data_IF_543637000785
#
_entry.id   IF_543637000785
#
_cell.length_a   1.000
_cell.length_b   1.000
_cell.length_c   1.000
_cell.angle_alpha   90.00
_cell.angle_beta   90.00
_cell.angle_gamma   90.00
#
_symmetry.space_group_name_H-M   'P 1'
#
loop_
_entity.id
_entity.type
_entity.pdbx_description
1 polymer ?
#
# COMPACT_ATOMS: atom_id res chain seq x y z
N UNK A 1 -21.44 15.59 -0.62
CA UNK A 1 -20.28 15.18 -0.16
C UNK A 1 -20.18 14.55 -1.24
N UNK A 2 -19.80 13.87 -1.33
CA UNK A 2 -19.41 13.37 -2.08
C UNK A 2 -18.97 12.33 -2.02
N UNK A 3 -18.10 11.48 -2.22
CA UNK A 3 -16.96 11.27 -1.98
C UNK A 3 -17.25 10.31 -0.75
N UNK A 4 -17.67 10.93 0.31
CA UNK A 4 -17.65 10.86 1.45
C UNK A 4 -18.08 9.36 2.06
N UNK A 5 -19.15 8.67 1.52
CA UNK A 5 -19.45 7.45 1.57
C UNK A 5 -18.78 6.33 0.71
N UNK A 6 -17.64 7.06 0.04
CA UNK A 6 -17.16 6.09 -0.72
C UNK A 6 -15.91 5.40 -0.73
N UNK A 7 -15.65 4.21 -0.19
CA UNK A 7 -14.15 4.02 -0.06
C UNK A 7 -13.30 4.11 -1.57
N UNK A 8 -12.33 4.66 -1.70
CA UNK A 8 -11.04 4.45 -2.28
C UNK A 8 -10.80 3.01 -2.47
N UNK A 9 -10.58 3.38 -4.53
CA UNK A 9 -10.37 2.60 -4.89
C UNK A 9 -9.15 2.09 -4.95
N UNK A 10 -8.16 0.82 -5.61
CA UNK A 10 -6.79 1.64 -6.23
C UNK A 10 -6.90 2.03 -7.70
N UNK A 11 -7.69 1.57 -8.62
CA UNK A 11 -8.40 2.59 -9.46
C UNK A 11 -8.16 4.48 -9.84
N UNK A 12 -9.55 4.59 -8.76
CA UNK A 12 -9.80 5.82 -8.10
C UNK A 12 -8.68 6.52 -7.63
N UNK A 13 -7.87 5.57 -6.94
CA UNK A 13 -6.55 6.45 -6.30
C UNK A 13 -4.99 6.80 -7.63
N UNK A 14 -5.48 6.20 -8.11
CA UNK A 14 -4.32 5.62 -9.55
C UNK A 14 -4.59 7.25 -10.21
N UNK A 15 -6.38 7.79 -10.53
CA UNK A 15 -6.36 8.31 -11.65
C UNK A 15 -6.66 9.58 -11.23
N UNK A 16 -6.80 9.57 -9.70
CA UNK A 16 -6.73 11.02 -9.19
C UNK A 16 -5.17 11.52 -8.82
N UNK A 17 -4.01 10.38 -8.55
CA UNK A 17 -2.57 10.65 -8.49
C UNK A 17 -2.28 10.88 -9.60
N UNK A 18 -2.43 10.73 -11.08
CA UNK A 18 -1.80 10.64 -12.11
C UNK A 18 -2.48 12.63 -12.63
N UNK A 19 -3.99 12.27 -12.36
CA UNK A 19 -4.47 13.83 -13.25
C UNK A 19 -3.88 14.96 -11.90
N UNK A 20 -3.79 14.75 -10.85
CA UNK A 20 -2.83 16.13 -10.07
C UNK A 20 -1.71 15.98 -10.40
N UNK A 21 -1.03 15.19 -11.27
CA UNK A 21 0.62 15.67 -11.44
C UNK A 21 0.56 16.12 -13.03
N UNK A 22 -0.63 16.10 -13.51
CA UNK A 22 -0.79 16.81 -14.98
C UNK A 22 -0.34 15.32 -15.82
N UNK A 23 -0.59 14.62 -15.85
CA UNK A 23 0.06 13.46 -16.52
C UNK A 23 -1.42 12.80 -17.45
N UNK A 24 -1.23 12.68 -18.71
CA UNK A 24 -2.13 12.10 -19.61
C UNK A 24 -1.89 10.43 -19.40
N UNK A 25 -2.45 9.80 -20.02
CA UNK A 25 -2.65 8.50 -19.87
C UNK A 25 -1.55 7.87 -20.32
N UNK A 26 -1.43 7.98 -21.72
CA UNK A 26 -0.28 8.12 -22.73
C UNK A 26 1.08 7.83 -22.35
N UNK A 27 1.38 9.03 -21.78
CA UNK A 27 2.58 9.58 -21.07
C UNK A 27 2.56 8.93 -19.86
N UNK A 28 1.92 8.80 -18.83
CA UNK A 28 2.19 8.05 -17.55
C UNK A 28 2.38 6.53 -18.10
N UNK A 29 1.48 6.40 -18.64
CA UNK A 29 1.91 4.28 -19.04
C UNK A 29 3.37 4.43 -19.65
N UNK A 30 3.60 5.14 -20.10
CA UNK A 30 4.88 5.28 -20.76
C UNK A 30 6.28 5.29 -20.16
N UNK A 31 5.92 6.58 -18.65
CA UNK A 31 6.90 6.84 -17.98
C UNK A 31 6.89 5.48 -16.61
N UNK A 32 6.05 4.45 -16.45
CA UNK A 32 6.07 3.38 -15.51
C UNK A 32 6.18 2.47 -16.96
N UNK A 33 6.26 1.90 -17.72
CA UNK A 33 7.14 0.66 -18.36
C UNK A 33 5.25 -0.28 -18.77
N UNK A 34 4.39 0.43 -19.06
CA UNK A 34 3.12 -0.32 -19.06
C UNK A 34 2.17 0.03 -20.45
N UNK A 35 2.07 -0.97 -21.20
CA UNK A 35 1.40 -0.31 -22.59
C UNK A 35 0.07 -0.01 -22.24
N UNK A 36 0.29 1.47 -23.11
CA UNK A 36 -1.14 1.97 -22.86
C UNK A 36 -2.59 1.38 -22.72
N UNK A 37 -3.11 0.48 -23.47
CA UNK A 37 -3.83 -0.10 -23.75
C UNK A 37 -4.05 -1.04 -22.28
N UNK A 38 -3.23 -1.52 -21.32
CA UNK A 38 -3.09 -2.54 -20.20
C UNK A 38 -3.25 -1.82 -19.21
N UNK A 39 -2.55 0.24 -18.98
CA UNK A 39 -2.77 0.82 -18.27
C UNK A 39 -4.31 1.46 -17.97
N UNK A 40 -4.86 1.65 -19.09
CA UNK A 40 -6.15 2.00 -19.81
C UNK A 40 -7.36 1.16 -18.73
N UNK A 41 -7.11 -0.23 -18.95
CA UNK A 41 -7.22 -1.69 -18.17
C UNK A 41 -7.34 -1.05 -16.89
N UNK A 42 -6.18 -0.92 -16.26
CA UNK A 42 -6.05 -1.24 -15.23
C UNK A 42 -6.82 0.18 -14.30
N UNK A 43 -6.89 1.50 -14.58
CA UNK A 43 -7.13 2.29 -14.40
C UNK A 43 -8.93 2.37 -14.21
N UNK A 44 -9.24 1.80 -15.24
CA UNK A 44 -10.66 1.64 -15.46
C UNK A 44 -11.56 0.46 -14.77
N UNK A 45 -10.51 -0.04 -13.55
CA UNK A 45 -10.63 -1.24 -12.85
C UNK A 45 -11.28 -2.74 -13.64
N UNK A 46 -10.70 -3.01 -14.89
CA UNK A 46 -11.02 -3.75 -15.81
C UNK A 46 -10.12 -5.26 -15.40
N UNK A 47 -8.70 -4.41 -14.92
CA UNK A 47 -7.51 -5.34 -14.58
C UNK A 47 -7.47 -4.66 -13.44
N UNK A 48 -6.88 -5.89 -12.43
CA UNK A 48 -6.04 -5.92 -11.11
C UNK A 48 -4.67 -4.88 -11.43
N UNK A 49 -4.51 -4.35 -9.95
CA UNK A 49 -3.00 -3.31 -10.10
C UNK A 49 -2.06 -4.21 -10.30
N UNK A 50 -0.61 -3.61 -10.99
CA UNK A 50 0.20 -4.31 -11.65
C UNK A 50 1.16 -5.09 -10.36
N UNK A 51 2.13 -5.63 -11.24
CA UNK A 51 2.75 -6.17 -10.07
C UNK A 51 3.79 -5.28 -9.28
N UNK A 52 4.76 -5.76 -8.46
CA UNK A 52 5.07 -5.26 -7.51
C UNK A 52 6.57 -4.20 -7.80
N UNK A 53 7.25 -4.32 -9.26
CA UNK A 53 8.10 -3.50 -9.48
C UNK A 53 7.30 -2.28 -10.07
N UNK A 54 6.50 -2.54 -10.90
CA UNK A 54 5.29 -1.72 -11.13
C UNK A 54 4.45 -0.67 -10.41
N UNK A 55 4.52 -1.34 -8.93
CA UNK A 55 4.14 -0.29 -8.22
C UNK A 55 4.92 0.33 -7.00
N UNK A 56 6.30 -0.01 -7.15
CA UNK A 56 7.38 0.67 -6.55
C UNK A 56 7.48 2.13 -7.90
N UNK A 57 7.44 1.61 -9.11
CA UNK A 57 7.86 2.79 -9.87
C UNK A 57 6.81 3.84 -10.14
N UNK A 58 5.43 3.28 -10.12
CA UNK A 58 4.25 4.19 -9.83
C UNK A 58 4.60 5.31 -8.74
N UNK A 59 4.79 4.34 -7.92
CA UNK A 59 4.80 5.26 -6.22
C UNK A 59 5.60 6.74 -6.53
N UNK A 60 6.99 6.16 -7.35
CA UNK A 60 8.13 7.12 -7.31
C UNK A 60 7.87 8.03 -8.43
N UNK A 61 7.48 7.63 -9.53
CA UNK A 61 6.67 8.50 -10.63
C UNK A 61 5.49 9.86 -9.95
N UNK A 62 5.13 9.10 -9.16
CA UNK A 62 3.53 9.82 -8.35
C UNK A 62 4.65 10.46 -7.36
N UNK A 63 5.20 10.49 -6.62
CA UNK A 63 6.19 11.40 -5.60
C UNK A 63 5.10 11.27 -4.38
N UNK A 64 4.50 9.87 -4.20
CA UNK A 64 3.83 9.74 -3.08
C UNK A 64 4.63 9.55 -1.76
N UNK A 65 4.22 10.29 -0.68
CA UNK A 65 4.86 10.59 0.63
C UNK A 65 4.27 9.13 0.97
N UNK A 66 4.92 8.77 2.45
CA UNK A 66 5.10 7.96 3.28
C UNK A 66 3.26 7.00 3.31
N UNK A 67 2.52 8.19 3.76
CA UNK A 67 0.71 7.80 4.09
C UNK A 67 0.15 7.28 2.93
N UNK A 68 0.19 8.25 1.72
CA UNK A 68 0.05 7.86 0.48
C UNK A 68 0.36 6.63 -0.34
N UNK A 69 1.68 6.12 0.25
CA UNK A 69 2.82 4.69 -0.44
C UNK A 69 1.70 3.96 0.06
N UNK A 70 1.10 4.12 1.55
CA UNK A 70 0.69 2.84 2.47
C UNK A 70 -0.77 2.28 1.94
N UNK A 71 -1.05 3.48 1.87
CA UNK A 71 -2.79 3.46 1.57
C UNK A 71 -2.58 3.08 -0.20
N UNK A 72 -1.65 3.54 -0.95
CA UNK A 72 -1.55 2.83 -2.38
C UNK A 72 -1.22 1.30 -2.45
N UNK A 73 -0.11 0.75 -1.26
CA UNK A 73 0.08 -0.58 -1.75
C UNK A 73 -1.49 -1.47 -0.83
N UNK A 74 -2.14 -0.84 -0.11
CA UNK A 74 -3.23 -1.34 0.44
C UNK A 74 -4.14 -1.97 -0.47
N UNK A 75 -4.67 -0.40 -0.95
CA UNK A 75 -5.63 -0.75 -2.58
C UNK A 75 -5.11 -1.95 -2.92
N UNK A 76 -3.69 -1.73 -3.30
CA UNK A 76 -3.04 -2.81 -4.55
C UNK A 76 -3.44 -4.08 -4.31
N UNK A 77 -2.85 -4.49 -2.81
CA UNK A 77 -2.92 -5.68 -2.44
C UNK A 77 -4.54 -5.90 -2.25
N UNK A 78 -5.48 -4.94 -1.97
CA UNK A 78 -7.03 -5.63 -2.14
C UNK A 78 -7.40 -6.14 -3.46
N UNK A 79 -6.81 -4.83 -4.84
CA UNK A 79 -7.09 -5.56 -5.57
C UNK A 79 -6.62 -6.69 -6.07
N UNK A 80 -5.33 -7.43 -6.33
CA UNK A 80 -4.84 -8.42 -5.90
C UNK A 80 -5.14 -9.52 -5.42
N UNK A 81 -5.56 -9.54 -4.12
CA UNK A 81 -6.44 -10.33 -3.30
C UNK A 81 -4.61 -10.90 -2.59
N UNK A 82 -4.34 -10.46 -2.72
CA UNK A 82 -2.64 -10.04 -2.01
C UNK A 82 -2.45 -9.35 -0.93
N UNK A 83 -0.60 -9.40 0.03
CA UNK A 83 -0.62 -8.87 0.75
C UNK A 83 0.52 -7.67 0.72
N UNK A 84 -0.24 -6.10 1.46
CA UNK A 84 0.47 -5.02 0.92
C UNK A 84 2.02 -5.09 0.66
N UNK A 85 2.97 -4.33 -0.20
CA UNK A 85 3.89 -4.91 -0.73
C UNK A 85 4.40 -4.41 0.67
N UNK A 86 4.43 -3.58 0.97
CA UNK A 86 5.65 -2.79 2.46
C UNK A 86 5.70 -3.48 3.41
N UNK A 87 4.29 -4.43 3.54
CA UNK A 87 4.19 -5.45 4.90
C UNK A 87 4.84 -6.35 4.47
N UNK A 88 5.11 -7.24 2.91
CA UNK A 88 5.65 -8.13 2.32
C UNK A 88 7.71 -7.73 2.73
N UNK A 89 7.76 -6.70 2.60
CA UNK A 89 9.13 -6.16 2.45
C UNK A 89 10.05 -6.06 3.74
N UNK A 90 8.57 -5.75 4.55
CA UNK A 90 9.23 -5.82 6.15
C UNK A 90 8.91 -7.15 6.70
N UNK A 91 8.08 -8.24 6.22
CA UNK A 91 7.92 -9.07 6.75
C UNK A 91 9.29 -10.30 6.34
N UNK A 92 9.76 -9.78 5.35
CA UNK A 92 11.23 -10.84 4.44
C UNK A 92 12.28 -9.53 5.09
N UNK A 93 12.64 -8.95 5.52
CA UNK A 93 13.72 -8.01 6.18
C UNK A 93 14.17 -8.84 8.15
N UNK A 94 12.83 -9.35 8.55
CA UNK A 94 13.10 -9.69 9.73
C UNK A 94 12.63 -10.84 9.89
N UNK A 95 13.34 -11.95 10.43
CA UNK A 95 12.22 -13.46 10.92
C UNK A 95 11.97 -13.04 11.99
N UNK A 96 12.06 -11.94 13.06
CA UNK A 96 11.51 -11.65 13.67
C UNK A 96 9.48 -11.26 13.83
N UNK A 97 9.94 -10.80 13.05
CA UNK A 97 8.29 -10.24 12.30
C UNK A 97 7.27 -11.57 11.79
N UNK A 98 7.53 -12.78 11.13
CA UNK A 98 7.02 -13.20 10.82
C UNK A 98 6.67 -14.14 12.10
N UNK A 99 8.01 -14.45 13.24
CA UNK A 99 7.59 -15.19 14.60
C UNK A 99 6.52 -14.16 15.33
N UNK A 100 6.21 -12.87 15.65
CA UNK A 100 5.12 -12.08 15.85
C UNK A 100 3.86 -12.55 15.67
N UNK A 101 3.52 -12.42 14.36
CA UNK A 101 2.69 -12.81 13.53
C UNK A 101 2.00 -13.76 14.13
N UNK A 102 2.88 -14.74 14.24
CA UNK A 102 2.50 -16.58 13.94
C UNK A 102 2.21 -16.32 15.91
N UNK A 103 2.61 -15.92 16.97
CA UNK A 103 2.72 -15.91 18.13
C UNK A 103 0.93 -15.15 18.78
N UNK A 104 1.10 -14.13 18.19
CA UNK A 104 -0.53 -13.48 17.81
C UNK A 104 -1.56 -14.74 17.48
N UNK A 105 -1.02 -15.26 16.62
CA UNK A 105 -2.37 -16.30 16.27
C UNK A 105 -2.54 -17.19 17.11
N UNK A 106 -1.36 -17.67 17.61
CA UNK A 106 -1.00 -18.80 18.50
C UNK A 106 -1.64 -18.73 19.58
N UNK A 107 -1.57 -17.78 20.20
CA UNK A 107 -2.00 -17.32 21.65
C UNK A 107 -3.36 -16.90 21.61
N UNK A 108 -4.06 -16.41 20.64
CA UNK A 108 -5.17 -15.75 20.74
C UNK A 108 -5.33 -14.56 20.44
N UNK A 109 -4.52 -13.64 20.44
CA UNK A 109 -4.60 -12.43 20.65
C UNK A 109 -5.37 -12.07 19.91
N UNK A 110 -6.54 -11.27 20.79
CA UNK A 110 -7.97 -10.29 20.28
C UNK A 110 -7.20 -8.71 19.42
N UNK A 111 -8.06 -8.22 18.79
CA UNK A 111 -7.68 -6.87 18.51
C UNK A 111 -7.60 -6.00 18.78
N UNK A 112 -8.38 -6.17 20.40
CA UNK A 112 -8.34 -5.08 21.50
C UNK A 112 -7.20 -4.55 21.98
N UNK A 113 -6.61 -6.75 22.40
CA UNK A 113 -5.14 -6.02 22.65
C UNK A 113 -4.27 -5.98 21.59
N UNK A 114 -4.52 -6.32 20.45
CA UNK A 114 -3.31 -5.70 19.21
C UNK A 114 -3.27 -4.06 19.13
N UNK A 115 -4.15 -3.55 19.09
CA UNK A 115 -4.56 -1.78 19.63
C UNK A 115 -3.53 -1.67 20.80
N UNK A 116 -3.90 -2.15 22.07
CA UNK A 116 -2.98 -1.49 23.02
C UNK A 116 -1.90 -2.04 23.15
N UNK A 117 -1.41 -3.02 22.39
CA UNK A 117 0.33 -2.83 22.18
C UNK A 117 0.62 -2.20 21.26
N UNK A 118 -0.08 -1.69 20.03
CA UNK A 118 0.20 -0.95 18.93
C UNK A 118 0.63 0.60 20.17
N UNK A 119 -0.70 1.05 20.44
CA UNK A 119 -0.67 1.76 21.52
C UNK A 119 0.52 2.15 22.40
N UNK A 120 1.40 1.32 22.50
CA UNK A 120 1.96 0.90 23.93
C UNK A 120 3.24 1.17 22.99
N UNK A 121 3.24 0.40 21.76
CA UNK A 121 4.33 1.20 21.04
C UNK A 121 4.75 2.59 20.82
N UNK A 122 3.87 2.90 20.36
CA UNK A 122 3.63 4.53 20.02
C UNK A 122 3.73 5.17 20.89
N UNK A 123 3.47 4.90 22.39
CA UNK A 123 4.32 5.89 23.31
C UNK A 123 5.80 5.71 23.41
N UNK A 124 6.72 5.18 22.78
CA UNK A 124 7.93 4.73 22.86
C UNK A 124 8.21 4.12 24.10
N UNK A 125 7.92 3.45 24.23
CA UNK A 125 8.30 2.26 25.59
C UNK A 125 9.77 1.45 25.03
N UNK A 126 9.24 1.21 23.67
CA UNK A 126 9.85 0.58 23.02
C UNK A 126 11.15 1.08 21.77
N UNK A 127 11.43 2.42 22.30
CA UNK A 127 12.46 2.85 21.39
C UNK A 127 13.67 2.62 22.44
N UNK A 128 14.88 2.46 21.39
CA UNK A 128 16.26 1.98 21.07
C UNK A 128 16.46 3.52 22.57
N UNK A 129 17.62 3.13 23.44
CA UNK A 129 18.28 4.28 24.19
C UNK A 129 19.26 4.68 22.94
N UNK A 130 19.76 6.11 23.02
CA UNK A 130 20.59 6.80 22.23
C UNK A 130 22.19 6.92 22.45
N UNK A 131 22.35 6.23 23.97
CA UNK A 131 23.17 6.04 24.66
C UNK A 131 24.45 5.91 23.53
#
# INVERSE_FOLDING_TARGET
MEGMGKAKTFESFLKEKRLKKNLGLREFAKLIGIQPSNYCSIESGSLPAPPEDKLRLIAKVLKLNQAEQRLFFDLAAKSRDDIPLDLKELIRKDTVIPALLRTVEDEKVGSDQIRAIVKDIKSGRYRKSLS
#
